data_IF_869536489030
#
_entry.id   IF_869536489030
#
_cell.length_a   1.000
_cell.length_b   1.000
_cell.length_c   1.000
_cell.angle_alpha   90.00
_cell.angle_beta   90.00
_cell.angle_gamma   90.00
#
_symmetry.space_group_name_H-M   'P 1'
#
loop_
_entity.id
_entity.type
_entity.pdbx_description
1 polymer ?
#
# COMPACT_ATOMS: atom_id res chain seq x y z
N UNK A 1 67.82 11.37 -16.52
CA UNK A 1 66.83 11.66 -17.21
C UNK A 1 65.46 11.12 -17.77
N UNK A 2 65.57 9.65 -18.21
CA UNK A 2 64.45 8.46 -18.27
C UNK A 2 63.96 8.20 -17.58
N UNK A 3 64.42 8.31 -16.03
CA UNK A 3 63.00 7.84 -15.13
C UNK A 3 62.47 8.83 -15.03
N UNK A 4 62.72 10.00 -15.03
CA UNK A 4 61.25 11.19 -14.80
C UNK A 4 60.56 11.35 -15.81
N UNK A 5 60.48 11.10 -16.83
CA UNK A 5 59.56 10.88 -18.18
C UNK A 5 58.73 9.45 -18.51
N UNK A 6 59.36 8.46 -17.57
CA UNK A 6 58.48 7.58 -17.78
C UNK A 6 57.42 7.61 -16.44
N UNK A 7 57.73 8.19 -15.52
CA UNK A 7 56.89 8.46 -14.69
C UNK A 7 55.71 9.32 -14.57
N UNK A 8 56.19 10.64 -15.54
CA UNK A 8 55.20 11.55 -15.86
C UNK A 8 54.36 10.73 -16.95
N UNK A 9 54.80 9.81 -17.82
CA UNK A 9 53.90 9.48 -18.73
C UNK A 9 53.02 8.33 -18.30
N UNK A 10 53.41 7.80 -16.93
CA UNK A 10 52.68 6.59 -16.07
C UNK A 10 51.57 7.46 -15.50
N UNK A 11 52.00 8.66 -15.51
CA UNK A 11 50.99 9.58 -14.67
C UNK A 11 49.83 10.21 -15.47
N UNK A 12 50.19 10.29 -16.51
CA UNK A 12 49.34 11.00 -17.79
C UNK A 12 48.15 9.63 -18.19
N UNK A 13 49.03 8.65 -18.45
CA UNK A 13 48.16 7.06 -18.84
C UNK A 13 46.88 7.07 -17.66
N UNK A 14 47.13 6.96 -16.67
CA UNK A 14 46.34 6.91 -15.27
C UNK A 14 45.49 8.24 -15.29
N UNK A 15 45.76 9.06 -15.48
CA UNK A 15 44.50 10.49 -15.59
C UNK A 15 43.62 9.98 -16.74
N UNK A 16 44.46 9.68 -17.77
CA UNK A 16 43.36 9.65 -18.92
C UNK A 16 42.34 8.30 -18.87
N UNK A 17 42.38 7.60 -18.04
CA UNK A 17 41.83 6.20 -17.82
C UNK A 17 40.87 6.11 -17.02
N UNK A 18 40.94 7.49 -15.85
CA UNK A 18 40.60 7.66 -15.13
C UNK A 18 38.74 8.99 -15.46
N UNK A 19 39.30 9.50 -16.54
CA UNK A 19 38.17 10.53 -17.48
C UNK A 19 37.01 9.39 -18.32
N UNK A 20 37.19 8.39 -18.77
CA UNK A 20 36.57 7.76 -19.16
C UNK A 20 35.84 6.66 -18.42
N UNK A 21 35.47 6.64 -17.61
CA UNK A 21 34.85 5.84 -16.50
C UNK A 21 33.32 6.66 -16.22
N UNK A 22 33.28 7.64 -17.01
CA UNK A 22 31.81 8.28 -17.21
C UNK A 22 30.64 6.88 -17.99
N UNK A 23 30.93 6.38 -17.46
CA UNK A 23 29.71 5.17 -17.74
C UNK A 23 28.42 5.94 -18.23
N UNK A 24 27.75 6.01 -18.53
CA UNK A 24 26.62 6.44 -18.57
C UNK A 24 25.83 5.45 -18.09
N UNK A 25 25.53 4.97 -17.18
CA UNK A 25 24.52 3.83 -17.09
C UNK A 25 23.20 4.42 -17.61
N UNK A 26 22.64 4.65 -18.86
CA UNK A 26 22.01 4.25 -19.42
C UNK A 26 21.45 3.25 -18.97
N UNK A 27 19.80 3.85 -18.45
CA UNK A 27 18.26 2.99 -17.39
C UNK A 27 18.49 2.26 -18.33
N UNK A 28 18.54 0.83 -18.46
CA UNK A 28 18.22 0.15 -19.19
C UNK A 28 16.80 -0.57 -18.73
N UNK A 29 15.57 0.20 -19.26
CA UNK A 29 14.69 -0.47 -19.34
C UNK A 29 14.38 -2.19 -19.68
N UNK A 30 13.79 -2.97 -18.76
CA UNK A 30 13.72 -4.47 -19.06
C UNK A 30 12.98 -4.70 -20.19
N UNK A 31 13.08 -5.14 -21.27
CA UNK A 31 12.78 -5.58 -22.51
C UNK A 31 11.36 -6.79 -21.97
N UNK A 32 11.51 -6.21 -20.68
CA UNK A 32 10.16 -7.75 -20.25
C UNK A 32 8.59 -7.15 -20.74
N UNK A 33 7.75 -7.61 -20.77
CA UNK A 33 6.27 -7.19 -20.63
C UNK A 33 5.88 -6.10 -19.08
N UNK A 34 6.70 -5.68 -18.73
CA UNK A 34 6.40 -4.95 -17.40
C UNK A 34 6.60 -3.57 -17.55
N UNK A 35 6.10 -2.74 -17.85
CA UNK A 35 5.52 -1.28 -18.28
C UNK A 35 5.89 -0.43 -17.49
N UNK A 36 7.02 0.78 -17.23
CA UNK A 36 7.17 1.54 -16.04
C UNK A 36 5.93 2.52 -15.85
N UNK A 37 6.21 3.11 -14.69
CA UNK A 37 5.10 4.32 -14.45
C UNK A 37 4.81 5.54 -15.27
N UNK A 38 6.30 6.15 -15.57
CA UNK A 38 6.54 6.99 -17.19
C UNK A 38 5.85 6.19 -18.20
N UNK A 39 5.93 4.85 -18.35
CA UNK A 39 5.68 4.99 -19.84
C UNK A 39 3.95 4.63 -19.80
N UNK A 40 3.44 4.19 -18.48
CA UNK A 40 2.23 4.14 -17.87
C UNK A 40 1.30 5.42 -18.35
N UNK A 41 2.10 6.64 -17.73
CA UNK A 41 1.06 7.89 -17.54
C UNK A 41 1.48 8.55 -19.61
N UNK A 42 2.29 8.10 -20.25
CA UNK A 42 2.39 8.51 -21.57
C UNK A 42 1.52 7.60 -22.52
N UNK A 43 0.51 6.92 -22.29
CA UNK A 43 -0.85 6.38 -22.59
C UNK A 43 -2.01 6.06 -21.96
N UNK A 44 -2.37 7.21 -22.99
CA UNK A 44 -4.48 6.67 -22.53
C UNK A 44 -4.54 5.53 -22.12
N UNK A 45 -4.26 4.39 -23.01
CA UNK A 45 -4.97 2.84 -23.35
C UNK A 45 -4.37 2.45 -21.76
N UNK A 46 -3.34 2.92 -21.60
CA UNK A 46 -2.55 1.76 -20.14
C UNK A 46 -2.94 2.85 -19.24
N UNK A 47 -3.43 3.91 -19.26
CA UNK A 47 -3.71 4.49 -17.78
C UNK A 47 -4.83 4.55 -17.51
N UNK A 48 -6.05 4.08 -18.56
CA UNK A 48 -7.36 3.57 -18.52
C UNK A 48 -7.12 2.20 -17.94
N UNK A 49 -6.53 1.68 -18.25
CA UNK A 49 -5.94 -0.11 -18.04
C UNK A 49 -5.80 0.06 -16.22
N UNK A 50 -5.13 0.35 -16.04
CA UNK A 50 -4.65 1.02 -14.84
C UNK A 50 -6.04 1.34 -13.87
N UNK A 51 -6.39 2.39 -13.79
CA UNK A 51 -7.59 3.24 -13.41
C UNK A 51 -8.92 1.75 -13.14
N UNK A 52 -9.00 1.01 -14.44
CA UNK A 52 -9.76 0.07 -13.97
C UNK A 52 -9.32 -1.43 -13.77
N UNK A 53 -7.95 -1.68 -13.34
CA UNK A 53 -7.44 -2.20 -12.31
C UNK A 53 -7.94 -1.88 -10.73
N UNK A 54 -7.83 -0.60 -10.83
CA UNK A 54 -8.19 0.16 -9.41
C UNK A 54 -9.37 -0.40 -8.84
N UNK A 55 -10.57 -0.43 -10.01
CA UNK A 55 -11.86 -0.69 -9.87
C UNK A 55 -12.28 -2.22 -9.76
N UNK A 56 -11.74 -2.86 -10.49
CA UNK A 56 -11.17 -4.13 -11.03
C UNK A 56 -10.72 -5.05 -9.14
N UNK A 57 -10.11 -4.43 -8.47
CA UNK A 57 -9.33 -5.13 -7.00
C UNK A 57 -10.36 -5.14 -6.35
N UNK A 58 -11.67 -4.56 -5.96
CA UNK A 58 -12.79 -4.66 -5.50
C UNK A 58 -13.13 -6.03 -5.34
N UNK A 59 -12.99 -6.66 -6.51
CA UNK A 59 -13.07 -7.93 -6.62
C UNK A 59 -11.90 -8.89 -6.67
N UNK A 60 -10.68 -8.59 -5.90
CA UNK A 60 -9.66 -9.39 -5.86
C UNK A 60 -9.81 -10.82 -4.90
N UNK A 61 -9.56 -11.82 -5.30
CA UNK A 61 -9.59 -12.86 -5.05
C UNK A 61 -8.22 -13.62 -4.61
N UNK A 62 -7.47 -14.27 -3.59
CA UNK A 62 -6.72 -14.32 -3.09
C UNK A 62 -5.70 -13.73 -2.65
N UNK A 63 -6.05 -12.34 -2.05
CA UNK A 63 -4.95 -11.38 -1.84
C UNK A 63 -3.91 -11.67 -1.11
N UNK A 64 -3.97 -12.46 0.24
CA UNK A 64 -3.59 -12.75 0.92
C UNK A 64 -2.68 -14.38 0.68
N UNK A 65 -3.56 -14.97 0.73
CA UNK A 65 -3.16 -16.31 0.68
C UNK A 65 -4.43 -17.66 -0.43
N UNK A 66 -3.53 -18.44 -0.33
CA UNK A 66 -4.26 -19.19 -1.37
C UNK A 66 -5.56 -20.20 -1.20
N UNK A 67 -5.33 -20.28 0.56
CA UNK A 67 -6.79 -21.39 0.89
C UNK A 67 -7.32 -20.62 2.01
N UNK A 68 -7.46 -18.74 2.24
CA UNK A 68 -8.78 -18.34 2.88
C UNK A 68 -9.73 -18.10 2.52
N UNK A 69 -10.58 -18.52 2.96
CA UNK A 69 -11.85 -18.71 2.05
C UNK A 69 -12.68 -17.36 2.17
N UNK A 70 -12.39 -16.75 3.08
CA UNK A 70 -12.78 -15.04 3.38
C UNK A 70 -12.40 -14.14 2.77
N UNK A 71 -11.06 -14.33 1.72
CA UNK A 71 -10.27 -13.16 0.80
C UNK A 71 -10.75 -13.68 -0.38
N UNK A 72 -12.01 -13.24 -0.51
CA UNK A 72 -12.69 -12.76 -1.80
C UNK A 72 -13.12 -11.39 -1.98
N UNK A 73 -12.05 -10.46 -1.69
CA UNK A 73 -12.11 -9.34 -2.00
C UNK A 73 -12.81 -7.84 -1.14
N UNK A 74 -13.32 -7.04 -1.14
CA UNK A 74 -13.89 -6.43 -0.44
C UNK A 74 -14.91 -7.04 0.08
N UNK A 75 -15.85 -7.83 -0.97
CA UNK A 75 -17.34 -8.86 -0.16
C UNK A 75 -16.99 -9.55 1.04
N UNK A 76 -15.33 -9.87 0.75
CA UNK A 76 -15.18 -11.05 2.50
C UNK A 76 -14.74 -10.40 3.39
N UNK A 77 -14.17 -8.99 2.84
CA UNK A 77 -13.95 -8.05 4.37
C UNK A 77 -15.44 -7.54 4.90
N UNK A 78 -16.23 -7.08 4.23
CA UNK A 78 -17.71 -6.94 4.88
C UNK A 78 -18.18 -7.93 5.37
N UNK A 79 -18.12 -9.52 5.16
CA UNK A 79 -18.80 -10.21 5.53
C UNK A 79 -18.15 -10.46 6.95
N UNK A 80 -17.16 -10.09 7.13
CA UNK A 80 -16.30 -10.42 8.07
C UNK A 80 -16.59 -9.66 9.29
N UNK A 81 -16.49 -7.77 8.86
CA UNK A 81 -17.21 -7.18 9.54
C UNK A 81 -19.06 -6.74 9.74
N UNK A 82 -19.57 -7.59 9.30
CA UNK A 82 -20.88 -7.51 9.45
C UNK A 82 -21.10 -9.16 10.68
N UNK A 83 -19.64 -10.24 10.38
CA UNK A 83 -20.28 -11.41 11.46
C UNK A 83 -19.99 -10.89 12.88
N UNK A 84 -18.96 -10.15 12.98
CA UNK A 84 -18.23 -9.33 14.25
C UNK A 84 -19.46 -8.54 14.85
N UNK A 85 -20.78 -8.11 14.17
CA UNK A 85 -21.77 -6.89 14.39
C UNK A 85 -22.34 -8.21 15.45
N UNK A 86 -23.68 -7.54 15.92
CA UNK A 86 -24.58 -7.73 16.94
C UNK A 86 -26.23 -8.27 15.68
N UNK A 87 -25.61 -7.82 14.48
CA UNK A 87 -26.59 -8.05 13.46
C UNK A 87 -26.62 -9.24 12.67
N UNK A 88 -25.60 -9.69 12.66
CA UNK A 88 -25.39 -11.35 11.79
C UNK A 88 -24.78 -12.22 12.70
N UNK A 89 -26.25 -13.20 12.59
CA UNK A 89 -26.02 -14.46 13.40
C UNK A 89 -25.84 -15.50 12.96
N UNK A 90 -24.64 -16.20 13.29
CA UNK A 90 -24.20 -17.61 12.71
C UNK A 90 -25.16 -19.00 13.52
N UNK A 91 -26.06 -19.51 13.06
CA UNK A 91 -26.56 -20.36 13.62
C UNK A 91 -25.65 -21.98 14.09
N UNK A 92 -25.17 -22.10 12.76
CA UNK A 92 -24.55 -23.73 13.06
C UNK A 92 -23.05 -23.24 12.30
N UNK A 93 -22.17 -23.24 13.04
CA UNK A 93 -20.49 -23.28 12.61
C UNK A 93 -20.56 -24.41 12.61
N UNK A 94 -20.03 -24.90 11.10
CA UNK A 94 -19.97 -26.67 10.74
C UNK A 94 -18.29 -26.06 10.15
N UNK A 95 -17.90 -25.58 9.49
CA UNK A 95 -17.26 -25.56 8.39
C UNK A 95 -16.46 -24.06 8.28
N UNK A 96 -16.92 -23.43 8.53
CA UNK A 96 -17.05 -21.53 8.47
C UNK A 96 -16.52 -21.15 9.69
N UNK A 97 -15.06 -20.49 9.62
CA UNK A 97 -14.85 -19.57 10.98
C UNK A 97 -15.97 -18.40 11.23
N UNK A 98 -16.84 -18.07 10.62
CA UNK A 98 -17.70 -16.91 10.82
C UNK A 98 -17.98 -16.81 11.62
N UNK A 99 -18.66 -17.58 13.16
CA UNK A 99 -18.79 -17.87 14.09
C UNK A 99 -17.90 -17.47 15.21
N UNK A 100 -16.69 -17.75 14.83
CA UNK A 100 -15.43 -17.33 15.79
C UNK A 100 -15.55 -16.03 15.68
N UNK A 101 -15.56 -15.19 14.44
CA UNK A 101 -15.68 -13.79 14.05
C UNK A 101 -16.36 -13.30 15.17
N UNK A 102 -17.64 -13.87 15.47
CA UNK A 102 -18.97 -13.13 16.28
C UNK A 102 -18.22 -13.43 17.92
N UNK A 103 -17.37 -13.58 17.74
CA UNK A 103 -17.32 -14.28 19.42
C UNK A 103 -16.01 -12.81 19.49
N UNK A 104 -15.66 -12.89 18.82
CA UNK A 104 -14.32 -11.51 18.80
C UNK A 104 -13.09 -11.68 20.10
N UNK A 105 -13.10 -12.82 20.50
CA UNK A 105 -12.19 -13.01 21.51
C UNK A 105 -10.70 -13.11 21.02
N UNK A 106 -10.28 -14.03 20.07
CA UNK A 106 -8.99 -14.30 19.62
C UNK A 106 -8.89 -13.17 17.78
N UNK A 107 -9.49 -12.22 17.69
CA UNK A 107 -9.04 -11.33 16.95
C UNK A 107 -7.85 -11.43 16.75
N UNK A 108 -7.47 -10.18 17.75
CA UNK A 108 -5.74 -10.12 17.45
C UNK A 108 -4.39 -11.07 16.87
N UNK A 109 -4.49 -12.55 16.82
CA UNK A 109 -3.65 -13.25 16.55
C UNK A 109 -4.23 -13.93 15.34
N UNK A 110 -5.51 -13.76 14.69
CA UNK A 110 -6.38 -14.47 13.64
C UNK A 110 -5.97 -13.52 12.52
N UNK A 111 -5.50 -14.63 11.42
CA UNK A 111 -5.13 -14.26 10.23
C UNK A 111 -6.17 -13.39 9.59
N UNK A 112 -7.59 -13.54 9.56
CA UNK A 112 -8.48 -12.57 9.37
C UNK A 112 -8.28 -11.13 9.43
N UNK A 113 -7.34 -10.68 10.89
CA UNK A 113 -6.77 -9.61 10.94
C UNK A 113 -5.87 -9.14 10.15
N UNK A 114 -4.71 -9.92 9.87
CA UNK A 114 -3.78 -9.73 8.92
C UNK A 114 -4.37 -9.74 7.43
N UNK A 115 -5.60 -10.67 6.49
CA UNK A 115 -5.84 -10.33 5.76
C UNK A 115 -6.67 -9.31 5.57
N UNK A 116 -7.25 -8.66 6.37
CA UNK A 116 -7.84 -7.27 6.10
C UNK A 116 -6.83 -6.16 6.16
N UNK A 117 -5.29 -5.76 7.24
CA UNK A 117 -4.76 -5.24 6.63
C UNK A 117 -3.68 -4.99 5.65
N UNK A 118 -4.19 -6.67 4.62
CA UNK A 118 -3.30 -6.98 3.94
C UNK A 118 -3.45 -6.30 2.24
N UNK A 119 -4.55 -6.89 2.58
CA UNK A 119 -5.61 -6.47 1.05
C UNK A 119 -6.02 -4.81 1.10
N UNK A 120 -6.35 -4.20 1.88
CA UNK A 120 -6.13 -3.10 2.33
C UNK A 120 -4.65 -1.98 2.11
N UNK A 121 -3.62 -2.61 1.95
CA UNK A 121 -2.57 -1.67 2.36
C UNK A 121 -2.12 -2.67 0.77
N UNK A 122 -2.60 -3.52 0.19
CA UNK A 122 -2.47 -3.63 -1.38
C UNK A 122 -3.15 -3.41 -2.16
N UNK A 123 -4.66 -3.05 -2.09
CA UNK A 123 -5.35 -2.15 -2.77
C UNK A 123 -4.69 -0.66 -2.78
N UNK A 124 -4.21 -0.02 -1.25
CA UNK A 124 -3.74 1.18 -1.58
C UNK A 124 -2.70 1.29 -2.41
N UNK A 125 -1.55 0.23 -2.34
CA UNK A 125 -0.58 0.32 -3.02
C UNK A 125 -0.74 1.03 -4.72
N UNK A 126 -1.77 0.02 -5.39
CA UNK A 126 -2.45 -0.12 -6.24
C UNK A 126 -2.90 1.23 -6.83
N UNK A 127 -3.81 1.61 -6.00
CA UNK A 127 -4.54 2.86 -6.33
C UNK A 127 -3.56 4.19 -6.21
N UNK A 128 -2.16 4.29 -5.39
CA UNK A 128 -1.12 4.93 -5.36
C UNK A 128 -0.15 5.03 -6.90
N UNK A 129 -0.07 3.79 -7.20
CA UNK A 129 0.56 3.76 -8.78
C UNK A 129 -0.18 4.57 -9.65
N UNK A 130 -1.56 4.28 -9.61
CA UNK A 130 -2.67 4.69 -10.30
C UNK A 130 -1.73 6.11 -10.99
N UNK A 131 -2.20 6.83 -9.25
CA UNK A 131 -2.21 8.13 -9.13
C UNK A 131 -0.59 8.83 -9.36
N UNK A 132 0.24 7.68 -9.19
CA UNK A 132 1.87 8.66 -9.75
C UNK A 132 1.85 8.24 -11.32
N UNK A 133 0.51 7.19 -11.93
CA UNK A 133 0.87 7.24 -13.62
C UNK A 133 -0.06 8.56 -13.85
N UNK A 134 -1.21 8.96 -13.31
CA UNK A 134 -1.75 10.21 -13.43
C UNK A 134 -0.71 11.61 -13.33
N UNK A 135 -0.25 11.37 -12.91
CA UNK A 135 0.89 12.90 -12.56
C UNK A 135 2.26 13.16 -13.50
N UNK A 136 2.25 11.79 -14.18
CA UNK A 136 2.93 11.55 -15.09
C UNK A 136 1.90 11.78 -16.68
N UNK A 137 0.33 12.09 -16.91
CA UNK A 137 0.02 12.35 -17.71
C UNK A 137 -0.24 13.84 -17.84
N UNK A 138 -0.96 13.78 -19.03
CA UNK A 138 -1.33 15.35 -19.18
C UNK A 138 -2.23 15.45 -18.45
N UNK A 139 -3.09 17.41 -18.63
CA UNK A 139 -3.83 17.79 -18.10
C UNK A 139 -5.61 17.41 -18.58
N UNK A 140 -5.59 16.50 -19.10
CA UNK A 140 -6.88 16.01 -19.47
C UNK A 140 -7.99 16.15 -19.20
N UNK A 141 -9.03 16.36 -19.23
CA UNK A 141 -10.57 16.30 -18.78
C UNK A 141 -10.76 14.88 -18.39
N UNK A 142 -10.90 13.93 -19.02
CA UNK A 142 -10.26 12.59 -18.82
C UNK A 142 -9.16 11.90 -17.52
N UNK A 143 -8.49 12.43 -18.04
CA UNK A 143 -7.26 12.45 -16.36
C UNK A 143 -7.76 12.36 -15.30
N UNK A 144 -8.40 14.11 -15.06
CA UNK A 144 -8.87 14.31 -14.12
C UNK A 144 -10.04 13.75 -13.74
N UNK A 145 -10.49 13.03 -14.29
CA UNK A 145 -11.65 12.17 -13.91
C UNK A 145 -11.39 10.94 -13.12
N UNK A 146 -10.34 10.05 -13.50
CA UNK A 146 -9.32 8.67 -12.96
C UNK A 146 -8.99 9.31 -11.62
N UNK A 147 -8.35 10.44 -12.07
CA UNK A 147 -7.79 10.62 -10.66
C UNK A 147 -8.60 11.18 -9.19
N UNK A 148 -10.01 11.80 -9.99
CA UNK A 148 -11.39 11.73 -8.91
C UNK A 148 -11.39 10.40 -8.42
N UNK A 149 -11.91 9.20 -9.35
CA UNK A 149 -11.80 7.80 -9.30
C UNK A 149 -11.03 7.49 -7.94
N UNK A 150 -9.59 7.45 -8.59
CA UNK A 150 -8.15 6.79 -7.47
C UNK A 150 -8.61 7.38 -6.06
N UNK A 151 -8.78 8.19 -5.99
CA UNK A 151 -8.84 9.39 -4.89
C UNK A 151 -9.88 9.48 -4.09
N UNK A 152 -11.33 8.39 -4.81
CA UNK A 152 -12.60 8.10 -3.89
C UNK A 152 -12.01 6.71 -3.57
N UNK A 153 -11.38 6.11 -4.21
CA UNK A 153 -10.66 4.83 -3.81
C UNK A 153 -9.75 4.69 -2.40
N UNK A 154 -9.27 5.47 -2.75
CA UNK A 154 -8.00 5.89 -1.59
C UNK A 154 -8.35 6.67 -0.26
N UNK A 155 -9.70 7.56 -0.23
CA UNK A 155 -10.42 7.62 0.92
C UNK A 155 -11.39 6.72 1.73
N UNK A 156 -11.38 5.67 0.53
CA UNK A 156 -12.59 4.30 1.05
C UNK A 156 -11.92 3.78 1.99
N UNK A 157 -10.36 3.92 1.48
CA UNK A 157 -9.72 2.62 2.31
C UNK A 157 -9.47 2.67 3.68
N UNK A 158 -8.68 4.59 3.29
CA UNK A 158 -8.33 4.83 4.60
C UNK A 158 -9.25 4.34 5.65
N UNK A 159 -10.61 5.28 5.20
CA UNK A 159 -11.76 5.06 6.06
C UNK A 159 -12.19 3.94 6.94
N UNK A 160 -11.62 2.74 5.84
CA UNK A 160 -12.17 1.72 6.57
C UNK A 160 -11.06 1.17 7.31
N UNK A 161 -9.73 1.09 6.75
CA UNK A 161 -8.37 1.05 7.77
C UNK A 161 -8.85 1.92 9.29
N UNK A 162 -8.91 2.81 9.46
CA UNK A 162 -9.06 4.18 10.42
C UNK A 162 -10.33 3.39 11.24
N UNK A 163 -11.70 3.26 10.83
CA UNK A 163 -12.62 1.88 11.60
C UNK A 163 -12.23 1.22 11.99
N UNK A 164 -11.14 0.20 11.35
CA UNK A 164 -10.67 -1.10 12.29
C UNK A 164 -9.89 -1.00 12.74
N UNK A 165 -8.51 -0.17 12.79
CA UNK A 165 -7.71 -0.05 13.51
C UNK A 165 -7.33 1.33 14.34
N UNK A 166 -8.11 2.04 14.59
CA UNK A 166 -8.33 3.15 15.27
C UNK A 166 -8.18 2.72 17.02
N UNK A 167 -7.07 2.94 17.91
CA UNK A 167 -7.90 2.43 19.32
C UNK A 167 -8.63 3.24 19.95
N UNK A 168 -9.67 2.50 20.24
CA UNK A 168 -11.02 3.44 21.20
C UNK A 168 -11.15 3.06 22.72
N UNK A 169 -11.55 3.95 23.40
CA UNK A 169 -11.92 3.55 24.20
C UNK A 169 -12.56 2.01 24.74
N UNK A 170 -12.58 1.31 25.35
CA UNK A 170 -13.06 -0.31 25.72
C UNK A 170 -14.02 -0.19 26.86
N UNK A 171 -13.54 0.93 28.14
CA UNK A 171 -14.27 1.06 29.05
C UNK A 171 -14.28 -0.16 30.25
N UNK A 172 -13.20 -0.86 29.72
CA UNK A 172 -12.10 -1.54 30.95
C UNK A 172 -10.96 -0.45 31.01
N UNK A 173 -11.20 -0.59 32.65
CA UNK A 173 -10.18 0.63 33.25
C UNK A 173 -8.55 0.09 33.10
N UNK A 174 -8.08 -1.28 33.40
CA UNK A 174 -7.31 -1.93 32.82
C UNK A 174 -6.21 -1.59 31.62
N UNK A 175 -6.94 -2.14 30.61
CA UNK A 175 -7.06 -1.64 29.28
C UNK A 175 -7.01 -0.66 28.39
N UNK A 176 -7.51 0.43 29.43
CA UNK A 176 -7.56 2.27 28.83
C UNK A 176 -6.48 2.91 29.60
N UNK A 177 -6.26 2.57 30.27
CA UNK A 177 -5.37 2.77 31.65
C UNK A 177 -4.06 2.64 30.74
N UNK A 178 -3.98 1.27 30.27
CA UNK A 178 -2.36 0.98 29.33
C UNK A 178 -2.54 1.97 27.78
N UNK A 179 -3.67 1.73 27.60
CA UNK A 179 -3.38 2.55 25.94
C UNK A 179 -3.08 4.17 26.22
N UNK A 180 -4.26 4.56 27.43
CA UNK A 180 -3.44 6.01 27.43
C UNK A 180 -2.32 6.06 28.39
N UNK A 181 -1.10 5.11 28.74
CA UNK A 181 0.39 4.93 29.30
C UNK A 181 1.06 4.88 27.81
N UNK A 182 0.56 4.49 27.04
CA UNK A 182 1.35 4.15 25.60
C UNK A 182 0.81 5.03 24.41
N UNK A 183 -0.12 5.97 24.79
CA UNK A 183 -0.49 7.43 23.77
C UNK A 183 -1.17 6.68 22.52
N UNK A 184 -2.00 5.62 22.68
CA UNK A 184 -2.68 4.87 21.81
C UNK A 184 -3.79 5.78 21.16
N UNK A 185 -4.42 6.61 22.27
CA UNK A 185 -5.96 7.35 21.56
C UNK A 185 -5.86 7.84 19.95
N UNK A 186 -6.47 8.05 19.56
CA UNK A 186 -6.54 8.88 18.22
C UNK A 186 -5.21 8.33 17.22
N UNK A 187 -4.47 7.64 17.59
CA UNK A 187 -3.84 7.15 16.57
C UNK A 187 -4.41 5.84 15.52
N UNK A 188 -4.26 6.13 14.50
CA UNK A 188 -4.87 5.03 13.22
C UNK A 188 -3.63 4.09 12.98
N UNK A 189 -3.19 4.59 11.37
CA UNK A 189 -2.87 3.76 10.28
C UNK A 189 -1.64 4.52 9.71
N UNK A 190 -0.64 3.78 9.43
CA UNK A 190 0.37 4.61 8.53
C UNK A 190 -0.04 5.17 7.25
N UNK A 191 0.24 6.37 6.92
CA UNK A 191 -0.38 7.03 5.74
C UNK A 191 1.16 6.97 4.71
N UNK A 192 0.91 5.98 3.51
CA UNK A 192 1.65 5.56 2.33
C UNK A 192 0.93 6.58 0.76
N UNK A 193 2.41 7.03 0.15
CA UNK A 193 2.07 6.88 -0.84
C UNK A 193 2.83 6.13 -2.30
N UNK A 194 2.85 6.29 -3.04
CA UNK A 194 3.91 4.86 -4.15
C UNK A 194 5.20 6.06 -3.91
N UNK A 195 5.53 6.49 -3.26
CA UNK A 195 6.71 7.25 -3.22
C UNK A 195 7.46 6.37 -1.75
N UNK A 196 6.69 5.92 -1.40
CA UNK A 196 7.02 5.38 0.62
C UNK A 196 7.50 3.95 0.26
N UNK A 197 9.05 4.25 0.70
CA UNK A 197 9.91 2.79 0.55
C UNK A 197 9.82 1.97 1.50
N UNK A 198 10.10 0.88 1.35
CA UNK A 198 9.76 -0.59 2.25
C UNK A 198 10.27 -0.21 3.40
N UNK A 199 11.56 0.62 3.87
CA UNK A 199 12.24 0.82 5.36
C UNK A 199 11.08 1.98 5.60
N UNK A 200 11.11 3.22 5.15
CA UNK A 200 9.61 4.13 5.61
C UNK A 200 8.43 3.42 6.06
N UNK A 201 7.74 2.60 5.29
CA UNK A 201 6.71 1.85 5.48
C UNK A 201 6.93 1.31 6.45
N UNK A 202 7.72 0.47 6.95
CA UNK A 202 8.23 -0.30 8.18
C UNK A 202 8.20 0.63 9.16
N UNK A 203 9.08 1.80 9.43
CA UNK A 203 9.32 2.70 10.15
C UNK A 203 7.95 3.89 10.77
N UNK A 204 6.93 4.08 9.55
CA UNK A 204 6.15 5.07 9.76
C UNK A 204 5.37 4.93 10.61
N UNK A 205 5.62 5.78 11.51
CA UNK A 205 4.18 5.98 12.84
C UNK A 205 2.95 5.75 12.34
N UNK A 206 2.00 5.50 13.19
CA UNK A 206 0.59 5.50 12.97
C UNK A 206 0.00 6.92 12.78
N UNK A 207 -0.66 7.15 11.91
CA UNK A 207 -1.06 8.59 11.74
C UNK A 207 -2.17 8.92 12.70
N UNK A 208 -2.27 10.46 13.42
CA UNK A 208 -4.03 10.25 13.93
C UNK A 208 -4.58 10.53 13.04
N UNK A 209 -6.16 10.13 13.49
CA UNK A 209 -7.18 10.35 12.79
C UNK A 209 -7.14 11.68 11.91
N UNK A 210 -6.97 12.86 12.25
CA UNK A 210 -7.30 13.99 11.17
C UNK A 210 -6.39 14.01 10.11
N UNK A 211 -5.21 13.72 10.29
CA UNK A 211 -4.06 13.51 9.26
C UNK A 211 -4.33 11.96 8.05
N UNK A 212 -4.70 11.27 8.65
CA UNK A 212 -5.32 10.47 7.89
C UNK A 212 -6.83 10.85 6.61
N UNK A 213 -7.45 11.67 7.37
CA UNK A 213 -8.26 12.56 6.66
C UNK A 213 -8.00 13.80 5.74
N UNK A 214 -6.88 14.26 5.88
CA UNK A 214 -6.49 15.48 5.35
C UNK A 214 -5.63 14.94 4.04
N UNK A 215 -4.85 14.17 3.80
CA UNK A 215 -4.54 13.61 3.11
C UNK A 215 -5.10 12.52 1.88
N UNK A 216 -6.52 12.40 2.15
CA UNK A 216 -7.59 12.08 1.17
C UNK A 216 -7.86 12.53 0.12
#
# INVERSE_FOLDING_TARGET
>A
MKKKYITKLMIAACLSSALSLNSCIEEVFPESSTATIDQIGKSDQAISAMVNSVVAFINAFRSYGPQFYHDFGYSGYNLIRESACEDFFCHEPKFDFFDTYGVCNDLGDADVVNTIWYYNYKFLNNVNNALSALEKADDAPENKYYKGICLSYRAMIYMDLVRMYEYKKTGVEKLDAEAASKNLYGITVPIITAETTEEEGRNNPRAPFYLSLIHI
#
